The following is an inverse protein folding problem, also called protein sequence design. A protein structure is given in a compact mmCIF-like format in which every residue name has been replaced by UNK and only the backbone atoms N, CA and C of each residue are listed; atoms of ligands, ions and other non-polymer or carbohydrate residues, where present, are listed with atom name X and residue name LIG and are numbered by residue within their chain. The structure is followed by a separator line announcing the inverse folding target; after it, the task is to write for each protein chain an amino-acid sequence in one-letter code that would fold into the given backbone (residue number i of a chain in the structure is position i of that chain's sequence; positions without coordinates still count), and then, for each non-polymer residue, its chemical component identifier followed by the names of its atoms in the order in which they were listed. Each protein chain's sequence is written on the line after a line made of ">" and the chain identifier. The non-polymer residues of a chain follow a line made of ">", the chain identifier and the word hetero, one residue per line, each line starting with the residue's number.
data_IF_911616184911
#
_entry.id   IF_911616184911
#
_cell.length_a   1.000
_cell.length_b   1.000
_cell.length_c   1.000
_cell.angle_alpha   90.00
_cell.angle_beta   90.00
_cell.angle_gamma   90.00
#
_symmetry.space_group_name_H-M   'P 1'
#
loop_
_entity.id
_entity.type
_entity.pdbx_description
1 polymer ?
#
# COMPACT_ATOMS: atom_id res chain seq x y z
N UNK A 1 -11.89 11.44 -1.46
CA UNK A 1 -10.77 11.61 -0.45
C UNK A 1 -9.52 12.82 -0.62
N UNK A 2 -9.21 13.44 0.25
CA UNK A 2 -8.63 14.92 0.29
C UNK A 2 -6.98 14.14 0.33
N UNK A 3 -6.50 14.54 -0.51
CA UNK A 3 -4.25 13.84 -0.35
C UNK A 3 -3.71 15.54 -0.34
N UNK A 4 -3.02 15.73 1.18
CA UNK A 4 -2.23 16.98 1.00
C UNK A 4 -0.71 16.51 1.33
N UNK A 5 0.35 16.51 0.49
CA UNK A 5 1.23 16.61 0.11
C UNK A 5 2.45 17.77 1.04
N UNK A 6 3.49 17.32 1.89
CA UNK A 6 4.43 18.06 2.89
C UNK A 6 5.83 17.70 2.54
N UNK A 7 6.71 18.16 2.41
CA UNK A 7 7.71 17.76 2.26
C UNK A 7 9.52 18.55 1.68
N UNK A 8 10.36 18.55 1.85
CA UNK A 8 11.76 19.33 1.70
C UNK A 8 12.82 18.93 0.24
N UNK A 9 12.88 19.83 -0.94
CA UNK A 9 14.12 19.86 -1.27
C UNK A 9 14.12 18.98 -2.27
N UNK A 10 13.71 18.12 -3.03
CA UNK A 10 14.03 17.40 -4.14
C UNK A 10 14.18 18.30 -6.06
N UNK A 11 14.87 18.37 -5.86
CA UNK A 11 14.74 18.91 -7.63
C UNK A 11 13.77 18.11 -8.39
N UNK A 12 12.59 18.12 -8.34
CA UNK A 12 11.65 17.41 -9.24
C UNK A 12 11.95 17.49 -11.12
N UNK A 13 11.59 16.52 -11.16
CA UNK A 13 12.21 15.92 -12.81
C UNK A 13 10.91 16.52 -13.43
N UNK A 14 11.31 18.11 -14.35
CA UNK A 14 10.13 18.61 -15.21
C UNK A 14 9.32 17.97 -16.19
N UNK A 15 8.01 17.38 -16.51
CA UNK A 15 7.75 16.76 -17.43
C UNK A 15 6.56 17.55 -17.71
N UNK A 16 6.66 17.87 -18.93
CA UNK A 16 5.07 18.09 -19.73
C UNK A 16 4.46 17.11 -20.65
N UNK A 17 2.99 16.58 -19.27
CA UNK A 17 1.89 16.03 -19.77
C UNK A 17 0.84 16.96 -20.52
N UNK A 18 0.78 16.24 -21.69
CA UNK A 18 0.25 16.67 -22.77
C UNK A 18 -1.40 16.52 -22.49
N UNK A 19 -2.50 17.07 -22.75
CA UNK A 19 -3.68 16.86 -22.99
C UNK A 19 -4.57 16.07 -23.93
N UNK A 20 -4.43 14.49 -23.88
CA UNK A 20 -4.95 13.49 -25.16
C UNK A 20 -5.56 14.14 -26.21
N UNK A 21 -5.34 13.68 -27.37
CA UNK A 21 -6.37 14.37 -28.45
C UNK A 21 -7.38 13.56 -28.49
N UNK A 22 -8.76 14.11 -28.66
CA UNK A 22 -9.76 13.88 -28.52
C UNK A 22 -10.21 13.07 -27.30
N UNK A 23 -9.35 13.20 -26.17
CA UNK A 23 -9.49 13.35 -24.47
C UNK A 23 -11.33 13.77 -24.01
N UNK A 24 -11.61 14.93 -24.29
CA UNK A 24 -12.91 15.69 -24.53
C UNK A 24 -14.01 14.82 -24.44
N UNK A 25 -14.04 13.37 -25.34
CA UNK A 25 -15.14 12.15 -25.81
C UNK A 25 -15.03 11.44 -23.80
N UNK A 26 -13.72 11.54 -22.99
CA UNK A 26 -13.98 10.61 -22.44
C UNK A 26 -14.79 11.38 -20.62
N UNK A 27 -15.83 10.42 -20.00
CA UNK A 27 -16.56 10.61 -19.06
C UNK A 27 -14.83 11.16 -17.82
N UNK A 28 -14.06 11.04 -17.85
CA UNK A 28 -13.33 11.14 -16.72
C UNK A 28 -11.95 10.92 -18.13
N UNK A 29 -10.89 12.29 -17.16
CA UNK A 29 -9.76 13.15 -17.60
C UNK A 29 -8.79 11.69 -17.30
N UNK A 30 -7.93 11.19 -18.20
CA UNK A 30 -6.94 10.65 -17.79
C UNK A 30 -5.37 10.84 -18.04
N UNK A 31 -5.26 12.58 -18.93
CA UNK A 31 -4.74 13.54 -18.39
C UNK A 31 -4.54 13.64 -17.01
N UNK A 32 -5.20 14.28 -16.99
CA UNK A 32 -5.52 14.95 -15.27
C UNK A 32 -5.08 13.87 -14.21
N UNK A 33 -5.57 12.60 -14.23
CA UNK A 33 -4.81 11.70 -13.16
C UNK A 33 -3.59 11.43 -13.49
N UNK A 34 -2.60 10.87 -14.67
CA UNK A 34 -1.63 11.09 -15.11
C UNK A 34 -0.50 11.96 -14.21
N UNK A 35 -0.73 13.23 -14.48
CA UNK A 35 -0.31 14.41 -13.99
C UNK A 35 -0.50 14.22 -12.36
N UNK A 36 -1.18 14.03 -11.84
CA UNK A 36 -1.73 14.13 -10.04
C UNK A 36 -0.66 12.92 -9.67
N UNK A 37 -0.85 11.73 -10.56
CA UNK A 37 0.08 10.59 -10.24
C UNK A 37 1.64 10.78 -10.04
N UNK A 38 1.79 11.18 -10.84
CA UNK A 38 3.43 12.19 -11.69
C UNK A 38 3.72 13.16 -10.28
N UNK A 39 2.71 13.96 -10.07
CA UNK A 39 2.54 14.96 -8.79
C UNK A 39 3.35 14.45 -7.43
N UNK A 40 2.20 13.34 -7.23
CA UNK A 40 2.24 12.44 -5.86
C UNK A 40 3.10 12.02 -5.42
N UNK A 41 4.08 11.84 -7.14
CA UNK A 41 5.51 10.30 -6.55
C UNK A 41 6.21 11.53 -6.03
N UNK A 42 6.45 12.81 -5.84
CA UNK A 42 7.12 13.29 -5.37
C UNK A 42 8.34 13.87 -6.38
N UNK A 43 8.70 12.70 -7.65
CA UNK A 43 9.80 12.98 -8.65
C UNK A 43 9.41 14.00 -9.43
N UNK A 44 8.12 14.23 -9.96
CA UNK A 44 7.98 15.24 -11.09
C UNK A 44 7.31 16.46 -10.60
N UNK A 45 7.68 17.09 -11.53
CA UNK A 45 6.53 18.53 -11.68
C UNK A 45 6.39 18.92 -12.92
N UNK A 46 4.96 18.90 -12.76
CA UNK A 46 4.22 19.37 -14.30
C UNK A 46 4.94 21.00 -14.84
N UNK A 47 5.04 20.22 -15.87
CA UNK A 47 5.71 21.63 -16.73
C UNK A 47 4.05 22.85 -16.67
N UNK A 48 3.82 23.86 -16.85
CA UNK A 48 3.07 24.49 -17.72
C UNK A 48 3.18 25.04 -18.75
N UNK A 49 2.39 23.75 -20.18
CA UNK A 49 2.27 23.57 -21.75
C UNK A 49 1.62 24.83 -22.21
N UNK A 50 0.57 25.73 -21.21
CA UNK A 50 -0.54 26.86 -22.04
C UNK A 50 -1.04 26.56 -23.00
N UNK A 51 -1.44 26.90 -24.15
CA UNK A 51 -2.10 26.57 -25.29
C UNK A 51 -1.30 25.85 -26.60
N UNK A 52 -0.19 25.18 -26.43
CA UNK A 52 0.37 24.15 -27.32
C UNK A 52 -0.16 22.97 -27.53
N UNK A 53 -0.37 22.81 -28.33
CA UNK A 53 -0.79 21.42 -29.08
C UNK A 53 0.72 20.36 -30.00
N UNK A 54 0.46 19.17 -28.88
CA UNK A 54 1.36 18.01 -29.36
C UNK A 54 0.96 16.75 -30.15
N UNK A 55 0.56 16.22 -30.97
CA UNK A 55 0.66 14.80 -31.65
C UNK A 55 1.33 13.77 -31.40
N UNK A 56 0.97 12.80 -31.01
CA UNK A 56 1.32 11.52 -30.68
C UNK A 56 1.81 10.69 -31.67
N UNK A 57 1.68 11.35 -32.79
CA UNK A 57 1.94 11.42 -34.46
C UNK A 57 3.51 11.53 -34.81
N UNK A 58 4.39 10.77 -35.01
CA UNK A 58 5.83 11.57 -35.16
C UNK A 58 6.85 11.45 -34.61
N UNK A 59 7.59 12.25 -34.46
CA UNK A 59 8.22 13.01 -33.71
C UNK A 59 8.81 14.26 -33.17
N UNK A 60 8.46 15.10 -32.24
CA UNK A 60 7.97 16.11 -31.61
C UNK A 60 9.13 17.39 -32.01
N UNK A 61 8.85 18.26 -31.78
CA UNK A 61 10.22 19.18 -31.63
C UNK A 61 10.86 19.33 -30.36
N UNK A 62 11.87 18.78 -29.82
CA UNK A 62 12.84 18.82 -28.71
C UNK A 62 13.20 19.88 -28.07
N UNK A 63 13.75 20.78 -29.20
CA UNK A 63 14.23 22.02 -28.49
C UNK A 63 13.03 22.91 -28.35
N UNK A 64 11.79 22.71 -28.81
CA UNK A 64 10.78 23.83 -28.05
C UNK A 64 10.40 23.54 -27.14
N UNK A 65 10.35 21.90 -26.72
CA UNK A 65 10.10 21.39 -25.09
C UNK A 65 10.95 21.72 -24.49
N UNK A 66 12.39 21.48 -25.06
CA UNK A 66 13.87 21.96 -23.74
C UNK A 66 13.93 23.83 -23.84
N UNK A 67 12.81 24.44 -24.49
CA UNK A 67 13.24 25.52 -24.22
C UNK A 67 11.68 25.49 -23.25
N UNK A 68 10.97 25.39 -23.43
CA UNK A 68 9.81 25.00 -22.27
C UNK A 68 10.14 24.68 -21.02
N UNK A 69 11.19 24.05 -20.57
CA UNK A 69 12.11 23.92 -19.42
C UNK A 69 11.19 22.19 -19.05
N UNK A 70 10.92 21.46 -20.40
CA UNK A 70 10.46 20.17 -19.87
C UNK A 70 11.78 19.22 -20.47
N UNK A 71 11.80 18.12 -18.92
CA UNK A 71 12.78 17.23 -19.42
C UNK A 71 12.29 15.90 -20.33
N UNK A 72 11.22 16.03 -19.81
CA UNK A 72 10.25 14.34 -20.80
C UNK A 72 8.79 15.22 -21.22
N UNK A 73 8.80 14.34 -22.17
CA UNK A 73 7.34 14.82 -22.66
C UNK A 73 6.21 13.18 -23.17
N UNK A 74 5.40 13.76 -22.86
CA UNK A 74 3.86 12.73 -23.03
C UNK A 74 2.91 13.59 -23.73
N UNK A 75 2.68 12.57 -24.72
CA UNK A 75 1.55 12.60 -25.81
C UNK A 75 0.79 11.99 -26.09
N UNK A 76 -0.15 12.01 -26.37
CA UNK A 76 -1.34 10.20 -26.54
C UNK A 76 -2.84 10.84 -27.15
N UNK A 77 -3.57 10.20 -27.50
CA UNK A 77 -4.77 10.00 -28.07
C UNK A 77 -5.79 8.82 -27.76
N UNK A 78 -6.82 9.28 -27.55
CA UNK A 78 -7.79 8.72 -27.31
C UNK A 78 -9.18 8.04 -28.89
N UNK A 79 -9.32 6.77 -29.09
CA UNK A 79 -10.11 6.67 -29.92
C UNK A 79 -11.39 5.75 -29.67
N UNK A 80 -12.39 6.49 -30.03
CA UNK A 80 -13.74 5.93 -29.28
C UNK A 80 -13.77 4.12 -30.42
N UNK A 81 -14.18 3.06 -29.55
CA UNK A 81 -13.97 1.92 -30.44
C UNK A 81 -15.32 1.17 -30.20
N UNK A 82 -16.33 1.70 -29.48
CA UNK A 82 -17.84 1.01 -29.24
C UNK A 82 -18.34 1.99 -28.11
N UNK A 83 -19.72 1.39 -27.74
CA UNK A 83 -20.25 1.83 -26.72
C UNK A 83 -19.76 1.87 -25.71
N UNK A 84 -18.99 2.99 -25.14
CA UNK A 84 -18.68 2.91 -23.92
C UNK A 84 -17.07 2.16 -23.95
N UNK A 85 -16.49 1.88 -24.93
CA UNK A 85 -15.23 1.60 -24.91
C UNK A 85 -14.51 2.25 -25.61
N UNK A 86 -13.17 2.55 -25.38
CA UNK A 86 -12.53 3.01 -25.59
C UNK A 86 -10.81 2.77 -26.07
N UNK A 87 -10.09 3.09 -27.52
CA UNK A 87 -8.90 3.02 -27.27
C UNK A 87 -7.35 4.26 -26.76
N UNK A 88 -6.61 4.04 -25.58
CA UNK A 88 -5.94 4.99 -24.94
C UNK A 88 -4.56 4.70 -25.21
N UNK A 89 -3.78 5.50 -26.51
CA UNK A 89 -2.79 5.79 -27.28
C UNK A 89 -1.80 6.51 -26.45
N UNK A 90 -0.60 6.75 -26.18
CA UNK A 90 0.33 7.51 -24.94
C UNK A 90 1.75 7.03 -25.52
N UNK A 91 2.32 8.25 -25.92
CA UNK A 91 4.26 8.02 -26.17
C UNK A 91 4.54 8.96 -25.23
N UNK A 92 5.75 8.11 -24.85
CA UNK A 92 6.98 9.26 -23.71
C UNK A 92 8.09 9.42 -24.57
N UNK A 93 8.74 10.33 -24.53
CA UNK A 93 10.01 11.15 -25.37
C UNK A 93 10.77 12.10 -23.97
N UNK A 94 12.05 11.11 -24.05
CA UNK A 94 12.76 11.98 -23.49
C UNK A 94 13.63 13.09 -24.03
N UNK A 95 12.95 14.39 -23.86
CA UNK A 95 13.72 15.73 -24.21
C UNK A 95 15.09 16.02 -24.14
N UNK A 96 15.63 15.60 -23.44
CA UNK A 96 17.42 15.67 -23.34
C UNK A 96 18.24 14.79 -23.90
N UNK A 97 17.49 13.91 -24.19
CA UNK A 97 18.41 12.82 -25.53
C UNK A 97 17.88 12.74 -26.28
N UNK A 98 16.77 13.70 -26.74
CA UNK A 98 15.98 13.69 -28.15
C UNK A 98 15.92 12.32 -28.50
N UNK A 99 15.09 11.15 -27.44
CA UNK A 99 14.44 9.60 -28.09
C UNK A 99 13.12 9.69 -27.67
N UNK A 100 12.72 8.95 -28.92
CA UNK A 100 11.25 8.03 -27.80
C UNK A 100 11.83 6.68 -27.25
N UNK A 101 11.08 7.25 -25.96
CA UNK A 101 10.81 6.19 -24.85
C UNK A 101 9.42 4.75 -25.33
N UNK A 102 8.83 4.85 -26.45
CA UNK A 102 7.93 4.15 -26.86
C UNK A 102 6.64 4.49 -25.85
N UNK A 103 5.98 3.92 -25.83
CA UNK A 103 4.22 3.90 -25.41
C UNK A 103 3.59 2.81 -25.09
N UNK A 104 1.95 2.91 -24.43
CA UNK A 104 1.11 1.62 -24.41
C UNK A 104 0.38 1.84 -25.15
N UNK A 105 -0.71 1.24 -25.87
CA UNK A 105 -2.30 1.16 -26.58
C UNK A 105 -2.73 0.44 -25.41
N UNK A 106 -3.78 0.84 -24.78
CA UNK A 106 -4.70 0.29 -23.59
C UNK A 106 -6.51 0.37 -23.95
N UNK A 107 -7.04 -0.72 -24.07
CA UNK A 107 -8.35 -0.66 -24.20
C UNK A 107 -8.56 -0.76 -22.80
N UNK A 108 -9.84 0.37 -22.60
CA UNK A 108 -10.69 0.58 -21.46
C UNK A 108 -12.32 0.79 -21.57
N UNK A 109 -12.50 0.14 -20.92
CA UNK A 109 -13.91 1.09 -20.63
C UNK A 109 -14.22 2.11 -20.19
N UNK A 110 -15.54 2.64 -19.87
CA UNK A 110 -15.55 4.27 -19.22
C UNK A 110 -15.26 4.24 -17.58
N UNK A 111 -15.92 2.67 -17.06
CA UNK A 111 -15.59 2.56 -15.88
C UNK A 111 -14.22 2.10 -15.29
N UNK A 112 -13.23 2.37 -16.19
CA UNK A 112 -11.84 1.46 -15.87
C UNK A 112 -10.71 2.69 -16.52
N UNK A 113 -11.60 3.88 -16.85
CA UNK A 113 -10.31 4.80 -17.10
C UNK A 113 -9.54 5.56 -16.49
N UNK A 114 -9.82 5.43 -15.01
CA UNK A 114 -8.50 5.63 -13.98
C UNK A 114 -7.65 4.97 -13.88
N UNK A 115 -7.90 3.33 -14.03
CA UNK A 115 -6.95 2.38 -13.55
C UNK A 115 -6.37 2.39 -14.94
N UNK A 116 -6.69 2.62 -16.08
CA UNK A 116 -5.72 3.02 -17.43
C UNK A 116 -4.62 4.30 -17.20
N UNK A 117 -5.31 5.43 -16.69
CA UNK A 117 -4.59 6.65 -16.43
C UNK A 117 -3.49 6.04 -15.38
N UNK A 118 -3.37 5.32 -14.25
CA UNK A 118 -2.60 4.86 -12.67
C UNK A 118 -1.33 4.18 -13.86
N UNK A 119 -1.85 2.89 -14.57
CA UNK A 119 -1.09 2.05 -15.39
C UNK A 119 -0.14 3.09 -16.87
N UNK A 120 -0.56 4.13 -17.46
CA UNK A 120 0.40 4.79 -17.93
C UNK A 120 1.30 5.60 -16.51
N UNK A 121 0.57 6.08 -15.84
CA UNK A 121 1.83 7.03 -14.86
C UNK A 121 2.84 5.99 -14.43
N UNK A 122 2.53 4.68 -13.91
CA UNK A 122 3.38 3.55 -13.20
C UNK A 122 4.41 3.07 -14.35
N UNK A 123 3.98 3.14 -16.21
CA UNK A 123 5.05 2.90 -17.00
C UNK A 123 5.60 3.66 -17.45
N UNK A 124 5.10 5.18 -17.09
CA UNK A 124 6.55 6.61 -17.43
C UNK A 124 7.39 6.72 -16.00
N UNK A 125 6.93 6.40 -15.35
CA UNK A 125 7.98 6.52 -13.56
C UNK A 125 8.80 4.76 -14.36
N UNK A 126 8.45 3.87 -14.87
CA UNK A 126 8.99 2.68 -14.97
C UNK A 126 10.80 3.17 -16.59
N UNK A 127 9.96 3.81 -17.14
CA UNK A 127 10.82 4.21 -18.41
C UNK A 127 11.81 5.30 -18.12
N UNK A 128 11.36 6.10 -16.87
CA UNK A 128 12.75 7.17 -16.92
C UNK A 128 12.99 7.21 -15.43
N UNK A 129 12.54 6.23 -14.87
CA UNK A 129 13.21 6.04 -13.10
C UNK A 129 13.86 4.80 -13.00
N UNK A 130 13.05 3.75 -13.89
CA UNK A 130 14.12 1.78 -13.64
C UNK A 130 12.86 1.47 -13.11
N UNK A 131 12.20 2.18 -12.01
CA UNK A 131 11.13 1.31 -10.73
C UNK A 131 9.95 1.48 -11.38
N UNK A 132 9.62 0.58 -10.63
CA UNK A 132 7.67 -0.22 -10.28
C UNK A 132 7.05 1.20 -10.33
N UNK A 133 6.44 2.21 -10.70
CA UNK A 133 5.06 2.72 -9.88
C UNK A 133 4.16 2.15 -9.28
N UNK A 134 3.89 2.40 -8.08
CA UNK A 134 2.54 1.96 -7.29
C UNK A 134 0.81 2.86 -7.70
N UNK A 135 0.32 3.49 -8.41
CA UNK A 135 -0.58 3.71 -8.84
C UNK A 135 -1.57 3.09 -9.39
N UNK A 136 -1.35 2.19 -9.94
CA UNK A 136 -2.21 0.94 -10.25
C UNK A 136 -2.58 0.07 -9.08
N UNK A 137 -1.92 0.21 -8.09
CA UNK A 137 -2.27 -0.45 -6.75
C UNK A 137 -3.21 -0.33 -6.20
N UNK A 138 -3.89 -1.09 -5.11
CA UNK A 138 -5.00 -0.26 -4.68
C UNK A 138 -5.18 -0.60 -2.68
N UNK A 139 -5.52 0.30 -1.95
CA UNK A 139 -5.84 0.36 -0.77
C UNK A 139 -7.30 -0.50 0.28
N UNK A 140 -6.88 -1.08 1.20
CA UNK A 140 -7.89 -1.51 2.29
C UNK A 140 -7.70 -1.07 3.33
N UNK A 141 -8.87 -0.50 3.93
CA UNK A 141 -8.60 0.21 5.14
C UNK A 141 -10.45 -0.06 5.88
N UNK A 142 -10.60 0.45 6.83
CA UNK A 142 -11.72 1.00 7.26
C UNK A 142 -12.04 2.13 8.06
N UNK A 143 -13.52 2.16 7.36
CA UNK A 143 -14.21 3.03 7.62
C UNK A 143 -15.14 3.14 8.70
N UNK A 144 -14.90 3.96 9.57
CA UNK A 144 -15.67 3.78 11.19
C UNK A 144 -16.86 5.49 10.85
N UNK A 145 -18.29 5.30 10.57
CA UNK A 145 -18.98 5.94 10.64
C UNK A 145 -20.23 5.46 11.57
N UNK A 146 -20.36 6.87 12.48
CA UNK A 146 -20.80 6.16 14.19
C UNK A 146 -20.57 5.02 14.64
N UNK A 147 -21.81 4.02 14.72
CA UNK A 147 -21.17 2.61 15.00
C UNK A 147 -21.53 1.95 13.60
N UNK A 148 -21.37 1.98 12.63
CA UNK A 148 -20.99 1.22 11.21
C UNK A 148 -19.67 1.34 10.92
N UNK A 149 -18.90 -0.26 10.59
CA UNK A 149 -17.22 -0.41 9.92
C UNK A 149 -17.48 -0.87 8.84
N UNK A 150 -16.85 -0.26 7.79
CA UNK A 150 -17.09 -0.86 6.21
C UNK A 150 -15.35 -0.65 5.96
N UNK A 151 -14.80 -2.23 5.72
CA UNK A 151 -13.72 -2.62 4.96
C UNK A 151 -14.11 -2.41 3.81
N UNK A 152 -13.47 -1.42 3.21
CA UNK A 152 -13.50 -1.19 1.73
C UNK A 152 -12.14 -1.08 1.16
N UNK A 153 -12.04 -1.36 -0.60
CA UNK A 153 -11.04 -0.97 -1.36
C UNK A 153 -10.99 -0.06 -2.38
N UNK A 154 -10.16 0.72 -2.25
CA UNK A 154 -9.75 2.35 -2.94
C UNK A 154 -8.40 1.76 -3.98
N UNK A 155 -8.49 3.14 -5.27
CA UNK A 155 -7.20 3.06 -5.86
C UNK A 155 -6.36 3.33 -4.94
N UNK A 156 -4.90 3.56 -5.55
CA UNK A 156 -3.78 3.73 -4.22
C UNK A 156 -3.74 5.19 -4.04
N UNK A 157 -4.82 6.13 -4.49
CA UNK A 157 -4.78 7.74 -4.46
C UNK A 157 -6.24 7.77 -3.59
N UNK A 158 -6.90 7.12 -3.39
CA UNK A 158 -8.22 6.95 -2.54
C UNK A 158 -9.20 6.93 -2.94
N UNK A 159 -9.32 7.37 -4.36
CA UNK A 159 -10.58 7.40 -5.31
C UNK A 159 -11.00 6.08 -5.30
N UNK A 160 -12.40 5.78 -6.15
CA UNK A 160 -12.83 4.54 -6.62
C UNK A 160 -13.74 3.52 -5.44
N UNK A 161 -14.14 4.21 -4.25
CA UNK A 161 -13.72 3.56 -3.13
C UNK A 161 -15.21 2.61 -3.49
N UNK A 162 -14.98 1.12 -2.83
CA UNK A 162 -15.86 0.20 -2.87
C UNK A 162 -15.76 -0.48 -1.65
N UNK A 163 -17.13 -0.77 -1.33
CA UNK A 163 -17.70 -1.59 -0.05
C UNK A 163 -17.08 -3.40 -0.09
N UNK A 164 -15.96 -3.76 0.21
CA UNK A 164 -16.16 -5.04 0.56
C UNK A 164 -16.99 -5.70 1.91
N UNK A 165 -17.46 -5.10 2.73
CA UNK A 165 -18.00 -5.70 3.88
C UNK A 165 -18.37 -4.66 4.90
N UNK A 166 -19.35 -4.24 5.56
CA UNK A 166 -20.24 -3.70 6.13
C UNK A 166 -20.15 -4.83 7.42
N UNK A 167 -20.20 -4.11 8.97
CA UNK A 167 -20.25 -4.65 10.14
C UNK A 167 -21.22 -3.54 11.15
N UNK A 168 -21.93 -4.28 12.08
CA UNK A 168 -22.27 -3.22 13.43
C UNK A 168 -21.62 -3.13 14.26
N UNK A 169 -20.09 -4.26 14.22
CA UNK A 169 -19.17 -4.64 14.76
C UNK A 169 -17.82 -4.54 14.49
N UNK A 170 -16.92 -3.71 14.41
CA UNK A 170 -15.21 -3.68 14.68
C UNK A 170 -14.83 -4.81 13.19
N UNK A 171 -13.80 -4.22 12.63
CA UNK A 171 -13.05 -4.68 11.40
C UNK A 171 -11.81 -4.15 11.81
N UNK A 172 -10.42 -5.19 11.56
CA UNK A 172 -9.68 -4.77 12.12
C UNK A 172 -8.10 -6.02 11.24
N UNK A 173 -7.10 -5.16 11.12
CA UNK A 173 -6.02 -5.88 10.56
C UNK A 173 -6.34 -6.54 8.97
N UNK A 174 -6.52 -5.47 8.48
CA UNK A 174 -6.87 -6.48 6.61
C UNK A 174 -5.15 -6.48 6.32
N UNK A 175 -5.36 -7.36 5.88
CA UNK A 175 -3.98 -7.92 4.84
C UNK A 175 -4.28 -8.84 3.03
N UNK A 176 -3.75 -8.47 2.30
CA UNK A 176 -3.30 -8.65 1.05
C UNK A 176 -3.35 -10.03 0.73
N UNK A 177 -3.53 -10.48 0.12
CA UNK A 177 -3.04 -11.68 -0.82
C UNK A 177 -1.72 -11.06 -1.00
N UNK A 178 -0.25 -11.84 -1.49
CA UNK A 178 0.34 -11.55 -2.50
C UNK A 178 -0.20 -11.29 -4.23
N UNK A 179 -1.30 -11.92 -4.46
CA UNK A 179 -1.77 -11.73 -6.06
C UNK A 179 -2.97 -10.70 -6.11
N UNK A 180 -2.90 -10.22 -4.65
CA UNK A 180 -3.80 -8.40 -4.53
C UNK A 180 -5.60 -9.34 -5.28
N UNK A 181 -5.62 -10.47 -4.87
CA UNK A 181 -7.18 -11.06 -5.39
C UNK A 181 -7.82 -11.22 -4.03
N UNK A 182 -7.28 -11.17 -2.49
CA UNK A 182 -8.12 -11.76 -1.63
C UNK A 182 -7.50 -10.41 -0.47
N UNK A 183 -8.21 -10.50 0.58
CA UNK A 183 -7.92 -9.57 1.92
C UNK A 183 -8.48 -10.51 2.73
N UNK A 184 -7.45 -10.32 3.67
CA UNK A 184 -7.61 -11.39 4.93
C UNK A 184 -8.01 -10.46 6.01
N UNK A 185 -8.94 -10.42 7.46
CA UNK A 185 -9.14 -9.88 8.38
C UNK A 185 -9.65 -10.42 9.49
N UNK A 186 -9.59 -9.56 10.39
CA UNK A 186 -10.61 -10.05 11.39
C UNK A 186 -11.80 -9.34 11.33
N UNK A 187 -13.01 -10.28 12.09
CA UNK A 187 -14.44 -9.30 11.84
C UNK A 187 -15.45 -10.11 13.02
N UNK A 188 -15.83 -8.67 13.84
CA UNK A 188 -16.20 -8.85 15.22
C UNK A 188 -17.76 -8.95 15.17
N UNK A 189 -18.59 -9.03 13.81
CA UNK A 189 -20.14 -9.24 13.01
C UNK A 189 -20.59 -10.29 14.38
N UNK A 190 -20.28 -11.44 14.79
CA UNK A 190 -20.64 -12.84 15.52
C UNK A 190 -20.61 -12.16 17.29
N UNK A 191 -20.07 -11.07 17.19
CA UNK A 191 -19.54 -10.44 18.72
C UNK A 191 -18.52 -11.48 19.21
N UNK A 192 -18.23 -12.31 18.46
CA UNK A 192 -16.54 -12.97 18.93
C UNK A 192 -14.94 -12.55 17.45
N UNK A 193 -14.14 -12.69 17.49
CA UNK A 193 -13.00 -12.43 16.64
C UNK A 193 -13.34 -13.34 15.90
N UNK A 194 -13.47 -13.26 14.33
CA UNK A 194 -13.25 -14.25 13.65
C UNK A 194 -12.26 -13.59 12.36
N UNK A 195 -11.07 -14.89 12.05
CA UNK A 195 -10.12 -14.02 10.23
C UNK A 195 -11.34 -14.66 9.46
N UNK A 196 -11.48 -14.27 8.64
CA UNK A 196 -11.91 -14.23 6.92
C UNK A 196 -10.82 -14.09 5.81
N UNK A 197 -10.68 -14.68 4.87
CA UNK A 197 -10.50 -14.80 3.61
C UNK A 197 -11.63 -14.20 2.93
N UNK A 198 -11.58 -12.80 2.11
CA UNK A 198 -12.28 -12.44 0.90
C UNK A 198 -11.90 -12.32 0.20
N UNK A 199 -12.54 -13.00 -1.14
CA UNK A 199 -12.11 -12.63 -2.61
C UNK A 199 -13.03 -11.60 -2.88
N UNK A 200 -11.95 -10.83 -3.94
CA UNK A 200 -12.78 -9.31 -3.74
C UNK A 200 -13.55 -9.50 -5.24
N UNK A 201 -13.17 -10.67 -6.49
CA UNK A 201 -14.09 -10.69 -7.58
C UNK A 201 -15.28 -11.12 -7.45
N UNK A 202 -15.83 -11.89 -6.50
CA UNK A 202 -16.84 -12.65 -6.47
C UNK A 202 -17.68 -12.34 -5.24
N UNK A 203 -17.06 -11.79 -3.76
CA UNK A 203 -17.53 -11.52 -2.78
C UNK A 203 -17.59 -12.37 -1.98
N UNK A 204 -16.87 -13.68 -2.21
CA UNK A 204 -17.47 -15.02 -1.20
C UNK A 204 -15.97 -15.06 -0.68
N UNK A 205 -16.46 -15.17 0.67
CA UNK A 205 -15.92 -15.71 2.02
C UNK A 205 -15.46 -16.39 2.80
N UNK A 206 -14.30 -16.88 2.84
CA UNK A 206 -14.16 -17.93 3.86
C UNK A 206 -13.89 -17.76 5.20
N UNK A 207 -14.45 -18.78 6.19
CA UNK A 207 -14.11 -18.28 7.54
C UNK A 207 -12.55 -19.62 8.20
N UNK A 208 -11.83 -18.43 8.06
CA UNK A 208 -10.23 -18.93 7.96
C UNK A 208 -9.85 -19.70 9.57
N UNK A 209 -10.36 -19.11 10.23
CA UNK A 209 -10.48 -19.08 12.00
C UNK A 209 -11.69 -18.53 12.74
N UNK A 210 -12.19 -19.18 13.52
CA UNK A 210 -12.88 -19.15 14.81
C UNK A 210 -13.01 -20.07 15.93
N UNK A 211 -11.50 -20.40 16.60
CA UNK A 211 -11.19 -20.72 17.57
C UNK A 211 -11.48 -20.16 18.79
N UNK A 212 -12.03 -20.59 20.03
CA UNK A 212 -11.90 -20.26 21.04
C UNK A 212 -10.83 -19.00 21.25
N UNK A 213 -11.97 -17.79 22.26
CA UNK A 213 -10.58 -16.79 22.22
C UNK A 213 -10.07 -15.88 21.24
N UNK A 214 -9.12 -15.39 21.12
CA UNK A 214 -8.19 -14.20 20.19
C UNK A 214 -8.23 -15.05 18.72
N UNK A 215 -9.03 -14.26 18.20
CA UNK A 215 -7.99 -14.84 16.88
C UNK A 215 -7.96 -13.43 15.82
N UNK A 216 -6.60 -13.63 15.75
CA UNK A 216 -6.44 -12.05 15.09
C UNK A 216 -5.13 -12.12 13.83
N UNK A 217 -4.88 -11.07 13.19
CA UNK A 217 -3.68 -10.62 13.18
C UNK A 217 -2.89 -11.24 11.75
N UNK A 218 -3.83 -11.77 10.82
CA UNK A 218 -3.66 -12.78 9.61
C UNK A 218 -2.21 -11.74 8.51
N UNK A 219 -1.42 -12.98 8.24
CA UNK A 219 -0.05 -12.17 7.68
C UNK A 219 -0.50 -13.97 6.60
N UNK A 220 -0.34 -13.15 5.06
CA UNK A 220 -0.17 -14.16 4.16
C UNK A 220 1.39 -14.36 4.34
N UNK A 221 2.07 -15.70 3.57
CA UNK A 221 3.38 -15.70 2.73
C UNK A 221 3.06 -15.23 1.69
N UNK A 222 4.37 -15.10 1.20
CA UNK A 222 4.62 -14.44 -0.12
C UNK A 222 4.05 -15.62 -1.48
N UNK A 223 3.97 -16.85 -0.90
CA UNK A 223 3.17 -17.82 -2.30
C UNK A 223 1.94 -17.86 -2.20
N UNK A 224 1.20 -16.96 -1.58
CA UNK A 224 0.12 -16.66 -0.72
C UNK A 224 -0.82 -18.19 -0.59
N UNK A 225 0.29 -19.52 0.08
CA UNK A 225 -0.41 -20.71 -0.17
C UNK A 225 -1.05 -20.88 1.44
N UNK A 226 -0.36 -19.76 2.50
CA UNK A 226 -0.55 -19.97 3.69
C UNK A 226 -0.83 -18.62 4.66
N UNK A 227 -1.13 -18.90 5.73
CA UNK A 227 -1.45 -17.16 6.80
C UNK A 227 -0.39 -18.06 8.14
N UNK A 228 0.60 -16.63 8.82
CA UNK A 228 0.51 -17.03 10.03
C UNK A 228 -0.84 -15.92 10.97
N UNK A 229 -1.15 -16.87 11.65
CA UNK A 229 -2.12 -15.73 12.52
C UNK A 229 -2.09 -15.90 13.83
N UNK A 230 -2.59 -15.11 15.02
CA UNK A 230 -2.44 -15.04 16.59
C UNK A 230 -3.70 -15.81 16.72
N UNK A 231 -3.84 -16.81 17.61
CA UNK A 231 -4.66 -17.49 18.32
C UNK A 231 -4.61 -17.41 19.99
N UNK A 232 -5.07 -17.67 20.91
CA UNK A 232 -5.43 -17.45 22.26
C UNK A 232 -6.10 -18.88 22.37
N UNK A 233 -6.22 -19.79 21.99
CA UNK A 233 -7.06 -20.86 21.99
C UNK A 233 -6.24 -21.61 23.35
N UNK A 234 -4.89 -21.71 23.16
CA UNK A 234 -3.98 -22.91 23.67
C UNK A 234 -3.14 -22.01 25.30
N UNK A 235 -4.14 -21.31 25.59
CA UNK A 235 -3.82 -20.05 26.84
C UNK A 235 -3.82 -18.31 26.42
N UNK A 236 -2.06 -18.36 26.24
CA UNK A 236 -1.18 -16.96 25.88
C UNK A 236 -1.91 -17.15 24.51
N UNK A 237 -1.65 -15.91 23.73
CA UNK A 237 -1.81 -15.60 22.32
C UNK A 237 -0.57 -16.00 21.69
N UNK A 238 -0.63 -16.96 21.35
CA UNK A 238 0.47 -17.52 20.07
C UNK A 238 0.46 -17.67 18.72
N UNK A 239 1.47 -18.27 17.84
CA UNK A 239 1.64 -17.77 16.48
C UNK A 239 1.08 -19.30 16.11
N UNK A 240 0.00 -19.33 14.83
CA UNK A 240 0.07 -20.78 14.22
C UNK A 240 0.31 -20.57 13.06
N UNK A 241 0.62 -21.59 12.12
CA UNK A 241 0.19 -21.63 10.38
C UNK A 241 -0.68 -22.70 10.22
N UNK A 242 -1.66 -21.84 9.26
CA UNK A 242 -2.76 -22.20 8.41
C UNK A 242 -2.93 -21.98 6.70
N UNK A 243 -3.49 -23.19 6.36
CA UNK A 243 -3.69 -22.64 4.97
C UNK A 243 -4.63 -22.24 4.52
N UNK A 244 -4.28 -21.30 3.28
CA UNK A 244 -5.91 -20.37 2.80
C UNK A 244 -6.54 -20.57 2.62
N UNK A 245 -7.07 -22.02 2.90
CA UNK A 245 -8.32 -22.63 2.44
C UNK A 245 -9.18 -22.85 3.99
N UNK A 246 -8.14 -22.75 5.31
CA UNK A 246 -8.53 -22.91 6.07
C UNK A 246 -8.19 -24.61 6.93
N UNK A 247 -7.41 -24.93 6.10
CA UNK A 247 -7.07 -26.68 6.82
C UNK A 247 -5.43 -26.35 7.28
N UNK A 248 -5.22 -27.38 7.71
CA UNK A 248 -3.64 -27.39 8.35
C UNK A 248 -2.99 -26.41 9.38
N UNK A 249 -3.92 -26.21 10.38
CA UNK A 249 -3.69 -25.19 11.41
C UNK A 249 -2.91 -26.01 12.28
N UNK A 250 -1.50 -25.39 12.97
CA UNK A 250 -0.24 -26.10 13.52
C UNK A 250 -0.04 -24.88 14.39
N UNK A 251 0.88 -25.15 15.27
CA UNK A 251 1.22 -23.86 16.17
C UNK A 251 2.97 -23.94 16.10
N UNK A 252 3.18 -22.50 15.99
CA UNK A 252 4.46 -21.86 15.90
C UNK A 252 5.40 -21.61 16.65
N UNK A 253 4.45 -21.14 17.97
CA UNK A 253 5.27 -20.74 19.19
C UNK A 253 5.35 -21.33 20.19
N UNK A 254 5.70 -21.51 21.00
CA UNK A 254 5.08 -22.34 22.26
C UNK A 254 5.86 -21.39 23.63
N UNK A 255 4.77 -21.57 24.77
CA UNK A 255 5.25 -20.88 25.83
C UNK A 255 3.84 -20.09 26.81
N UNK A 256 4.58 -19.45 27.70
CA UNK A 256 4.03 -18.72 28.48
C UNK A 256 3.94 -17.13 28.49
N UNK A 257 4.44 -16.85 27.02
CA UNK A 257 4.53 -15.11 26.42
C UNK A 257 3.58 -14.67 25.81
N UNK A 258 3.30 -13.96 25.47
CA UNK A 258 2.11 -13.32 24.08
C UNK A 258 3.22 -13.06 22.86
N UNK A 259 2.80 -13.94 21.81
CA UNK A 259 3.24 -13.78 20.78
C UNK A 259 2.03 -13.38 19.65
N UNK A 260 2.51 -12.16 19.05
CA UNK A 260 1.59 -11.94 18.34
C UNK A 260 1.82 -10.76 16.65
N UNK A 261 0.83 -10.74 16.11
CA UNK A 261 1.36 -9.86 14.97
C UNK A 261 2.13 -10.24 13.99
N UNK A 262 2.37 -11.42 13.46
CA UNK A 262 3.17 -12.35 12.45
C UNK A 262 3.28 -11.42 11.13
N UNK A 263 4.19 -11.19 10.00
CA UNK A 263 4.59 -10.54 9.49
C UNK A 263 5.87 -12.07 8.42
N UNK A 264 5.26 -12.11 7.33
CA UNK A 264 6.47 -13.06 6.82
C UNK A 264 7.40 -12.13 6.26
N UNK A 265 8.84 -12.56 6.41
CA UNK A 265 10.17 -11.99 5.49
C UNK A 265 9.35 -12.13 4.11
N UNK A 266 9.91 -11.04 2.88
CA UNK A 266 10.01 -11.03 1.60
C UNK A 266 10.08 -12.46 1.02
N UNK A 267 11.24 -13.05 1.21
CA UNK A 267 11.77 -14.48 0.58
C UNK A 267 11.07 -15.75 1.23
N UNK A 268 9.61 -15.53 2.61
CA UNK A 268 9.28 -16.43 3.16
C UNK A 268 9.91 -17.63 4.04
N UNK A 269 11.34 -17.17 3.99
CA UNK A 269 12.12 -18.16 5.70
C UNK A 269 11.65 -17.57 6.77
N UNK A 270 11.34 -16.22 7.02
CA UNK A 270 11.03 -16.27 8.40
C UNK A 270 9.63 -15.56 8.40
N UNK A 271 9.53 -15.33 10.12
CA UNK A 271 8.15 -14.94 10.26
C UNK A 271 8.58 -13.96 11.59
N UNK A 272 8.62 -12.37 11.17
CA UNK A 272 8.55 -11.50 12.28
C UNK A 272 7.60 -11.41 13.09
N UNK A 273 7.19 -11.06 14.54
CA UNK A 273 6.53 -11.12 15.23
C UNK A 273 6.87 -9.96 16.11
N UNK A 274 5.60 -9.48 16.96
CA UNK A 274 5.56 -9.18 18.38
C UNK A 274 5.68 -9.79 19.41
N UNK A 275 6.58 -9.87 20.41
CA UNK A 275 6.75 -11.00 22.09
C UNK A 275 7.14 -10.30 23.28
N UNK A 276 6.09 -10.69 24.04
CA UNK A 276 7.02 -9.88 25.23
C UNK A 276 7.97 -10.63 26.07
N UNK A 277 8.59 -11.48 25.38
CA UNK A 277 9.31 -12.62 25.95
C UNK A 277 10.32 -11.99 26.79
N UNK A 278 10.69 -10.75 26.81
CA UNK A 278 11.95 -9.78 27.47
C UNK A 278 11.17 -9.17 27.92
N UNK A 279 10.47 -9.35 28.81
CA UNK A 279 9.65 -8.23 29.40
C UNK A 279 8.62 -7.40 28.97
N UNK A 280 9.39 -6.52 27.93
CA UNK A 280 7.95 -5.38 27.19
C UNK A 280 7.63 -6.03 25.64
N UNK A 281 7.27 -5.43 25.09
CA UNK A 281 6.80 -5.94 23.24
C UNK A 281 8.15 -5.46 22.60
N UNK A 282 8.35 -5.92 22.05
CA UNK A 282 9.43 -6.22 21.03
C UNK A 282 9.23 -7.14 19.80
N UNK A 283 10.10 -6.87 18.86
CA UNK A 283 10.63 -7.66 17.16
C UNK A 283 10.96 -8.75 17.43
N UNK A 284 10.78 -9.86 17.17
CA UNK A 284 11.14 -11.19 17.41
C UNK A 284 11.13 -11.99 15.64
N UNK A 285 12.43 -12.43 15.88
CA UNK A 285 11.65 -13.63 14.27
C UNK A 285 12.29 -14.78 14.87
N UNK A 286 11.29 -15.93 13.53
CA UNK A 286 12.33 -17.66 13.94
C UNK A 286 11.64 -17.84 12.07
N UNK A 287 12.11 -18.78 12.33
CA UNK A 287 12.01 -19.86 10.71
C UNK A 287 10.81 -20.12 10.59
N UNK A 288 10.12 -19.41 9.53
CA UNK A 288 8.58 -19.87 8.89
C UNK A 288 7.99 -20.98 9.54
N UNK A 289 9.13 -22.06 9.53
CA UNK A 289 8.61 -23.59 9.85
C UNK A 289 8.51 -23.75 11.70
N UNK A 290 8.63 -22.60 11.87
CA UNK A 290 8.14 -22.11 13.78
C UNK A 290 9.58 -22.08 14.55
N UNK A 291 9.25 -21.86 15.87
CA UNK A 291 10.54 -21.86 16.45
C UNK A 291 11.15 -23.01 16.87
N UNK A 292 10.62 -24.44 16.73
CA UNK A 292 11.69 -25.72 17.01
C UNK A 292 12.21 -25.49 15.30
N UNK A 293 12.11 -25.37 14.17
CA UNK A 293 13.12 -25.46 13.64
C UNK A 293 13.99 -24.57 13.47
N UNK A 294 13.74 -23.51 13.67
CA UNK A 294 15.14 -22.69 14.15
C UNK A 294 14.71 -21.49 15.44
N UNK A 295 15.21 -21.33 16.77
CA UNK A 295 15.04 -20.86 17.72
C UNK A 295 14.68 -19.09 17.46
N UNK A 296 14.34 -18.29 18.38
CA UNK A 296 13.59 -17.05 18.45
C UNK A 296 14.76 -16.00 18.33
N UNK A 297 15.01 -14.92 17.62
CA UNK A 297 15.97 -13.95 17.40
C UNK A 297 15.39 -12.66 17.70
N UNK A 298 15.78 -11.92 18.84
CA UNK A 298 15.18 -10.51 18.77
C UNK A 298 15.75 -9.86 17.80
N UNK A 299 14.81 -8.64 17.22
CA UNK A 299 15.42 -7.87 15.68
C UNK A 299 15.49 -6.56 16.58
N UNK A 300 14.52 -5.85 17.55
CA UNK A 300 14.47 -4.53 18.17
C UNK A 300 15.42 -4.41 19.40
N UNK A 301 16.17 -3.33 19.40
CA UNK A 301 16.82 -3.42 20.47
C UNK A 301 16.73 -1.76 20.99
N UNK A 302 16.92 -0.95 20.38
CA UNK A 302 16.73 0.79 20.36
C UNK A 302 15.63 1.21 21.45
N UNK A 303 14.66 0.98 21.48
CA UNK A 303 13.20 1.46 22.33
C UNK A 303 12.56 0.64 22.68
N UNK A 304 11.76 0.66 23.92
CA UNK A 304 11.66 0.02 25.22
C UNK A 304 10.34 -0.93 25.37
N UNK A 305 9.45 -0.50 23.94
CA UNK A 305 8.06 -1.38 23.51
C UNK A 305 8.11 -0.67 21.99
N UNK A 306 8.04 -2.04 21.52
CA UNK A 306 7.54 -1.90 19.94
C UNK A 306 6.75 -2.98 18.79
N UNK A 307 5.40 -2.51 18.60
CA UNK A 307 4.63 -3.67 18.06
C UNK A 307 4.56 -3.33 16.24
N UNK A 308 3.95 -4.08 15.86
CA UNK A 308 3.37 -4.07 14.37
C UNK A 308 4.44 -4.13 13.50
N UNK A 309 5.26 -5.51 13.59
CA UNK A 309 6.35 -4.95 12.36
C UNK A 309 6.01 -5.13 11.27
N UNK A 310 6.32 -4.76 9.94
CA UNK A 310 6.11 -5.15 8.49
C UNK A 310 7.48 -4.78 7.81
N UNK A 311 7.36 -5.62 6.63
CA UNK A 311 9.07 -5.85 6.01
C UNK A 311 8.79 -5.47 5.08
N UNK A 312 9.85 -4.88 4.48
CA UNK A 312 9.77 -4.04 3.35
C UNK A 312 9.65 -4.92 1.89
N UNK A 313 8.79 -4.61 0.85
CA UNK A 313 9.12 -6.10 -0.40
C UNK A 313 10.49 -6.28 -0.43
N UNK A 314 11.63 -5.77 -0.72
CA UNK A 314 12.79 -5.64 -0.88
C UNK A 314 13.48 -6.51 0.44
N UNK A 315 13.22 -7.12 1.34
CA UNK A 315 13.18 -7.40 2.67
C UNK A 315 14.83 -6.26 3.73
N UNK A 316 14.77 -5.33 2.90
CA UNK A 316 15.81 -4.37 3.83
C UNK A 316 15.59 -3.55 4.85
N UNK A 317 14.34 -3.29 4.96
CA UNK A 317 13.81 -2.80 5.75
C UNK A 317 12.74 -3.21 6.78
N UNK A 318 12.27 -3.14 8.17
CA UNK A 318 11.03 -3.10 9.11
C UNK A 318 11.23 -1.88 9.63
N UNK A 319 9.77 -2.01 9.20
CA UNK A 319 8.41 -0.65 9.62
C UNK A 319 8.12 -0.84 11.19
N UNK A 320 7.79 -0.31 11.86
CA UNK A 320 7.49 -0.40 13.48
C UNK A 320 6.76 0.39 13.88
N UNK A 321 5.82 0.45 14.77
CA UNK A 321 5.59 1.22 16.21
C UNK A 321 6.16 1.31 17.09
N UNK A 322 6.77 2.35 17.71
CA UNK A 322 7.54 2.27 18.67
C UNK A 322 6.56 3.39 19.81
N UNK A 323 6.24 2.90 21.13
CA UNK A 323 6.16 3.50 21.89
C UNK A 323 7.33 4.39 22.75
N UNK A 324 6.55 5.59 22.99
CA UNK A 324 8.25 6.82 23.82
C UNK A 324 7.16 7.75 24.40
N UNK A 325 7.50 7.35 25.75
CA UNK A 325 7.22 8.10 26.89
C UNK A 325 5.16 8.38 26.55
N UNK A 326 4.88 7.42 25.72
CA UNK A 326 3.33 7.46 25.61
C UNK A 326 2.78 7.70 24.04
N UNK A 327 3.69 8.62 23.41
CA UNK A 327 3.46 8.58 22.01
C UNK A 327 4.10 7.38 21.42
N UNK A 328 2.66 6.46 20.60
CA UNK A 328 2.91 5.71 19.22
C UNK A 328 3.59 6.61 17.90
N UNK A 329 4.58 5.87 17.48
CA UNK A 329 5.54 7.01 15.93
C UNK A 329 5.75 5.49 15.22
N UNK A 330 5.52 5.87 14.12
CA UNK A 330 6.37 5.09 13.24
C UNK A 330 7.52 5.08 12.76
N UNK A 331 8.24 3.98 12.85
CA UNK A 331 10.19 3.89 12.77
C UNK A 331 10.22 3.14 11.98
N UNK A 332 11.72 3.18 11.01
CA UNK A 332 12.13 1.84 10.67
C UNK A 332 13.25 2.03 10.63
N UNK A 333 13.44 0.42 10.76
CA UNK A 333 14.90 0.10 10.93
C UNK A 333 15.45 -0.65 9.74
N UNK A 334 16.92 -0.49 9.57
CA UNK A 334 17.34 -1.06 8.16
C UNK A 334 18.10 -2.56 9.21
N UNK A 335 17.46 -3.15 8.40
CA UNK A 335 17.76 -4.76 9.04
C UNK A 335 19.27 -5.21 8.72
N UNK A 336 20.08 -4.61 7.67
CA UNK A 336 21.85 -4.94 7.76
C UNK A 336 22.64 -4.24 8.63
N UNK A 337 22.02 -2.77 8.92
CA UNK A 337 23.34 -2.37 9.63
C UNK A 337 22.75 -2.14 11.12
N UNK A 338 21.38 -2.31 12.06
CA UNK A 338 20.79 -2.10 12.98
C UNK A 338 20.31 -0.91 12.97
N UNK A 339 20.06 -0.13 12.12
CA UNK A 339 19.81 1.53 12.32
C UNK A 339 18.56 1.89 12.27
N UNK A 340 18.03 2.57 13.79
CA UNK A 340 16.37 2.69 13.52
C UNK A 340 16.41 3.92 13.61
N UNK A 341 15.70 4.99 13.25
CA UNK A 341 15.04 6.09 13.07
C UNK A 341 13.25 6.10 13.01
N UNK A 342 13.00 7.49 13.28
CA UNK A 342 11.19 7.79 13.79
C UNK A 342 11.48 8.23 12.25
N UNK A 343 10.46 7.61 11.46
CA UNK A 343 9.60 8.55 10.33
C UNK A 343 8.95 9.65 10.50
N UNK A 344 8.21 9.52 11.64
CA UNK A 344 6.88 10.64 11.96
C UNK A 344 7.22 10.96 13.41
N UNK A 345 6.53 12.42 13.81
CA UNK A 345 6.59 12.94 15.11
C UNK A 345 5.34 12.96 15.58
N UNK A 346 4.25 12.32 15.29
CA UNK A 346 2.95 11.69 15.35
C UNK A 346 3.06 11.37 16.90
N UNK A 347 1.77 11.10 17.61
CA UNK A 347 1.24 10.52 19.07
C UNK A 347 0.48 9.07 19.01
N UNK A 348 0.01 9.46 17.77
CA UNK A 348 -0.98 8.00 17.62
C UNK A 348 -0.94 7.09 16.59
N UNK A 349 0.54 7.24 15.91
CA UNK A 349 0.32 6.13 15.02
C UNK A 349 0.49 4.43 15.01
N UNK A 350 -0.19 4.07 14.17
CA UNK A 350 -0.76 2.77 14.57
C UNK A 350 -0.29 1.77 12.93
N UNK A 351 -0.62 0.67 12.95
CA UNK A 351 -0.74 -0.22 11.37
C UNK A 351 0.08 0.30 10.59
N UNK A 352 1.19 0.12 10.31
CA UNK A 352 2.02 0.38 8.93
C UNK A 352 2.15 -0.98 8.34
N UNK A 353 1.78 0.16 7.01
CA UNK A 353 1.93 -1.39 5.63
C UNK A 353 2.45 -0.05 4.44
N UNK A 354 3.75 -0.91 3.99
CA UNK A 354 4.53 -1.30 2.93
C UNK A 354 3.88 -0.72 1.45
N UNK A 355 3.89 0.51 0.95
CA UNK A 355 3.50 0.07 -0.94
C UNK A 355 4.16 -1.11 -1.25
N UNK A 356 3.92 -1.58 -2.41
CA UNK A 356 4.13 -2.89 -3.08
C UNK A 356 5.80 -2.35 -3.92
N UNK A 357 6.29 -1.14 -4.18
CA UNK A 357 7.67 -0.93 -3.97
C UNK A 357 8.57 -0.60 -2.61
N UNK A 358 7.80 -0.48 -1.81
CA UNK A 358 8.83 -0.05 -0.70
C UNK A 358 9.64 1.17 -0.54
N UNK A 359 8.67 2.06 -1.58
CA UNK A 359 9.29 3.73 -1.37
C UNK A 359 8.51 4.33 -0.06
N UNK A 360 7.24 3.92 -0.19
CA UNK A 360 6.23 4.74 1.08
C UNK A 360 5.39 3.43 2.02
N UNK A 361 5.83 3.99 3.47
CA UNK A 361 4.62 3.51 4.88
C UNK A 361 3.43 4.02 4.47
N UNK A 362 2.48 3.52 4.49
CA UNK A 362 0.91 3.93 4.73
C UNK A 362 0.45 3.76 6.29
N UNK A 363 0.07 4.29 7.05
CA UNK A 363 -0.48 4.06 8.54
C UNK A 363 -1.52 5.39 9.17
N UNK A 364 -2.36 5.14 10.09
CA UNK A 364 -3.44 4.93 10.29
C UNK A 364 -2.88 6.36 11.85
N UNK A 365 -3.20 7.79 11.65
CA UNK A 365 -3.08 8.85 12.56
C UNK A 365 -4.08 9.50 13.01
N UNK A 366 -3.97 10.58 14.01
CA UNK A 366 -4.73 11.39 14.71
C UNK A 366 -4.50 13.08 13.99
N UNK A 367 -5.67 13.52 12.71
CA UNK A 367 -5.10 15.49 12.40
C UNK A 367 -5.86 15.49 12.99
N UNK A 368 -6.05 16.89 13.57
CA UNK A 368 -7.21 17.52 14.27
C UNK A 368 -8.13 17.01 15.45
N UNK A 369 -7.74 15.59 15.95
CA UNK A 369 -8.46 14.76 16.85
C UNK A 369 -9.54 13.78 16.11
N UNK A 370 -9.49 13.97 14.71
CA UNK A 370 -9.50 12.62 13.47
C UNK A 370 -9.13 11.78 13.31
N UNK A 371 -9.33 10.04 13.36
CA UNK A 371 -8.46 9.35 12.65
C UNK A 371 -8.61 9.52 10.86
N UNK A 372 -7.38 9.43 10.43
CA UNK A 372 -6.95 9.75 9.04
C UNK A 372 -6.02 8.66 8.73
N UNK A 373 -5.81 8.38 7.65
CA UNK A 373 -4.47 7.44 6.66
C UNK A 373 -3.43 8.26 6.32
N UNK A 374 -2.54 8.48 6.63
CA UNK A 374 -1.41 8.97 6.15
C UNK A 374 -0.17 8.18 5.46
N UNK A 375 0.84 8.46 4.23
CA UNK A 375 1.66 7.72 3.69
C UNK A 375 3.04 8.70 3.93
N UNK A 376 4.16 7.92 4.28
CA UNK A 376 5.68 8.86 4.67
C UNK A 376 6.46 7.68 4.14
N UNK A 377 7.36 8.39 3.00
CA UNK A 377 8.43 7.79 2.63
C UNK A 377 9.67 7.44 3.37
N UNK A 378 10.28 6.28 2.97
CA UNK A 378 11.25 5.36 3.92
C UNK A 378 12.35 6.23 4.40
N UNK A 379 12.83 7.78 3.86
CA UNK A 379 13.61 8.48 4.19
C UNK A 379 13.04 9.73 4.50
N UNK A 380 11.86 9.55 5.31
CA UNK A 380 11.21 10.84 6.34
C UNK A 380 10.50 11.99 5.34
N UNK A 381 10.84 12.41 4.17
CA UNK A 381 10.96 13.44 3.39
C UNK A 381 9.70 13.90 2.87
N UNK A 382 9.22 12.76 2.68
CA UNK A 382 7.66 13.08 1.93
C UNK A 382 6.48 12.59 2.74
N UNK A 383 5.52 13.58 2.87
CA UNK A 383 4.50 13.02 3.83
C UNK A 383 3.23 13.39 3.09
N UNK A 384 1.93 12.52 2.98
CA UNK A 384 1.00 12.52 2.80
C UNK A 384 -0.33 12.34 3.53
N UNK A 385 -1.36 12.94 3.84
CA UNK A 385 -2.50 12.46 4.73
C UNK A 385 -3.48 12.41 3.41
N UNK A 386 -4.12 10.91 4.08
CA UNK A 386 -5.66 10.58 2.91
C UNK A 386 -6.42 10.55 4.41
N UNK A 387 -7.24 11.84 3.70
CA UNK A 387 -8.47 12.03 4.53
C UNK A 387 -9.55 12.16 3.80
N UNK A 388 -10.88 11.22 4.67
CA UNK A 388 -12.47 11.09 4.43
C UNK A 388 -13.57 12.55 5.24
N UNK A 389 -14.04 13.20 4.07
CA UNK A 389 -14.37 14.48 5.28
C UNK A 389 -15.66 13.31 5.79
N UNK A 390 -15.81 14.05 7.27
CA UNK A 390 -16.81 13.19 8.30
C UNK A 390 -16.62 11.83 8.57
N UNK A 391 -15.61 11.52 8.52
CA UNK A 391 -15.66 9.53 8.57
C UNK A 391 -14.19 9.57 9.45
N UNK A 392 -13.66 8.61 10.01
CA UNK A 392 -12.51 8.04 11.11
C UNK A 392 -12.21 7.26 9.84
N UNK A 393 -11.25 6.86 9.39
CA UNK A 393 -10.06 6.03 8.58
C UNK A 393 -9.46 5.49 9.52
N UNK A 394 -9.71 4.12 9.34
CA UNK A 394 -8.21 3.19 10.11
C UNK A 394 -7.54 2.08 9.50
N UNK A 395 -6.83 1.20 10.39
CA UNK A 395 -6.59 -0.32 9.75
C UNK A 395 -6.16 0.02 8.23
N UNK A 396 -5.18 0.62 7.56
CA UNK A 396 -4.51 0.60 6.45
C UNK A 396 -4.14 -0.68 6.25
N UNK A 397 -4.15 -1.32 4.88
CA UNK A 397 -3.20 -1.78 4.10
C UNK A 397 -3.25 -2.13 2.38
N UNK A 398 -1.69 -1.80 2.37
CA UNK A 398 -1.43 -1.52 0.87
C UNK A 398 -1.34 -2.59 -0.08
N UNK A 399 -2.07 -2.89 -1.14
CA UNK A 399 -2.19 -4.19 -1.69
C UNK A 399 -1.05 -4.11 -2.50
N UNK A 400 -0.56 -5.51 -3.18
CA UNK A 400 0.87 -5.73 -4.00
C UNK A 400 0.28 -5.29 -5.45
N UNK A 401 1.43 -5.11 -6.31
CA UNK A 401 1.01 -4.97 -7.72
C UNK A 401 0.17 -5.57 -8.39
N UNK A 402 -0.51 -5.16 -9.51
CA UNK A 402 -1.89 -5.58 -9.25
C UNK A 402 -1.17 -6.40 -11.15
N UNK A 403 -0.71 -7.27 -11.26
CA UNK A 403 -0.12 -7.69 -12.39
C UNK A 403 -0.97 -8.47 -13.32
#
# INVERSE_FOLDING_TARGET
>A
MNIEITGVGQSLYPIAVMRFKDETKLPTSVTEIIRQDLARSGYFKNTENGNAVESDEGTPNYKSWAVRGADALVVGSVVQTGNGQFEIHYKLFDIRKSVSLGGLNLNSSADNLRAAAHKIADDIIYKLLGERGVFSTRLSYVIKDGKRYRLVISDADGQNIRNAMNSGEPIISPSWSPDGKKVAYVSFEDRKPVIYVHELATGRRISLSNQKGNNSAPAWSPDGKKLAISLSKDGNTQIYGINADGTGLHRLTRGNTIDTEPQYSADGRYIYFTSDRGGNPQIYRMSADGEQAEGVKRVTFKQGFVTSPRISPDGKYLAYIANIGGAYRLYILNLATGDAQALTDGTSDESPSFAANGRYVLYSTKVGGKRVLAAVSVDGNSKQVLSIPGSDVRQPSWGPFMD
#
